data_IF_893834053957
#
_entry.id   IF_893834053957
#
_cell.length_a   1.000
_cell.length_b   1.000
_cell.length_c   1.000
_cell.angle_alpha   90.00
_cell.angle_beta   90.00
_cell.angle_gamma   90.00
#
_symmetry.space_group_name_H-M   'P 1'
#
loop_
_entity.id
_entity.type
_entity.pdbx_description
1 polymer ?
#
# COMPACT_ATOMS: atom_id res chain seq x y z
N UNK A 1 30.96 -11.12 -15.94
CA UNK A 1 31.81 -12.19 -15.78
C UNK A 1 31.07 -13.41 -15.26
N UNK A 2 30.34 -14.51 -15.25
CA UNK A 2 30.69 -15.72 -14.53
C UNK A 2 31.62 -16.43 -14.44
N UNK A 3 32.59 -16.71 -13.50
CA UNK A 3 33.75 -17.71 -13.14
C UNK A 3 33.16 -18.92 -13.55
N UNK A 4 34.61 -19.47 -14.21
CA UNK A 4 34.25 -20.74 -15.07
C UNK A 4 34.06 -21.97 -13.95
N UNK A 5 34.31 -21.49 -12.74
CA UNK A 5 34.47 -22.29 -11.34
C UNK A 5 33.29 -22.56 -10.61
N UNK A 6 32.46 -23.51 -10.61
CA UNK A 6 31.25 -24.39 -9.94
C UNK A 6 31.55 -23.67 -8.42
N UNK A 7 30.86 -22.92 -7.98
CA UNK A 7 31.30 -22.21 -6.65
C UNK A 7 30.11 -22.39 -5.96
N UNK A 8 29.57 -22.31 -4.55
CA UNK A 8 27.97 -22.15 -4.14
C UNK A 8 28.17 -20.77 -4.04
N UNK A 9 26.77 -19.74 -4.11
CA UNK A 9 26.86 -18.63 -4.01
C UNK A 9 26.68 -17.99 -2.39
N UNK A 10 27.49 -17.03 -2.33
CA UNK A 10 27.57 -16.11 -1.69
C UNK A 10 26.34 -16.02 -0.91
N UNK A 11 26.69 -15.51 0.35
CA UNK A 11 25.24 -14.58 1.27
C UNK A 11 25.11 -13.54 0.56
N UNK A 12 25.79 -12.64 0.15
CA UNK A 12 25.66 -11.94 -0.46
C UNK A 12 24.98 -11.37 -2.12
N UNK A 13 25.39 -12.41 -2.88
CA UNK A 13 24.70 -13.18 -4.34
C UNK A 13 23.17 -13.09 -3.93
N UNK A 14 23.04 -14.45 -3.03
CA UNK A 14 22.11 -15.04 -2.84
C UNK A 14 20.68 -13.79 -1.90
N UNK A 15 21.88 -12.82 -1.23
CA UNK A 15 20.66 -11.28 -0.79
C UNK A 15 20.41 -10.62 -2.45
N UNK A 16 21.26 -10.02 -3.08
CA UNK A 16 21.03 -9.27 -4.42
C UNK A 16 20.40 -10.13 -4.93
N UNK A 17 20.21 -11.56 -5.64
CA UNK A 17 19.57 -12.23 -6.39
C UNK A 17 18.06 -12.28 -5.86
N UNK A 18 17.89 -12.29 -4.77
CA UNK A 18 16.55 -12.91 -4.08
C UNK A 18 15.66 -11.24 -4.21
N UNK A 19 16.24 -10.23 -3.41
CA UNK A 19 15.88 -8.82 -3.56
C UNK A 19 16.05 -8.18 -5.12
N UNK A 20 16.90 -8.18 -5.75
CA UNK A 20 16.63 -7.92 -7.26
C UNK A 20 14.70 -8.75 -8.03
N UNK A 21 14.80 -10.42 -7.64
CA UNK A 21 14.01 -10.84 -8.05
C UNK A 21 12.50 -10.62 -7.79
N UNK A 22 12.22 -9.78 -6.49
CA UNK A 22 11.20 -9.92 -5.70
C UNK A 22 10.82 -8.12 -6.61
N UNK A 23 11.96 -7.02 -6.31
CA UNK A 23 11.93 -5.90 -7.42
C UNK A 23 11.29 -5.41 -8.83
N UNK A 24 12.43 -6.77 -9.27
CA UNK A 24 11.81 -6.40 -10.78
C UNK A 24 10.52 -7.02 -11.04
N UNK A 25 9.95 -8.02 -10.07
CA UNK A 25 8.66 -8.43 -10.36
C UNK A 25 7.59 -7.89 -9.93
N UNK A 26 7.72 -6.55 -8.80
CA UNK A 26 7.21 -5.63 -8.61
C UNK A 26 7.08 -4.75 -9.52
N UNK A 27 7.94 -4.20 -9.99
CA UNK A 27 8.05 -3.59 -11.00
C UNK A 27 7.78 -3.98 -12.48
N UNK A 28 7.85 -5.21 -12.91
CA UNK A 28 7.20 -5.48 -13.83
C UNK A 28 5.54 -5.71 -14.00
N UNK A 29 5.24 -6.15 -12.62
CA UNK A 29 3.53 -5.69 -12.42
C UNK A 29 2.89 -4.38 -12.61
N UNK A 30 3.48 -3.52 -11.73
CA UNK A 30 3.71 -2.30 -11.82
C UNK A 30 3.01 -1.33 -13.78
N UNK A 31 4.45 -1.80 -14.34
CA UNK A 31 4.20 -1.75 -15.49
C UNK A 31 3.34 -2.19 -16.33
N UNK A 32 3.15 -3.18 -16.51
CA UNK A 32 1.85 -3.77 -17.40
C UNK A 32 0.62 -2.96 -16.82
N UNK A 33 0.40 -2.66 -15.18
CA UNK A 33 -0.97 -2.00 -14.67
C UNK A 33 -0.79 -0.11 -15.11
N UNK A 34 0.31 0.43 -14.82
CA UNK A 34 0.36 1.54 -15.49
C UNK A 34 0.23 2.17 -16.92
N UNK A 35 0.89 0.73 -17.77
CA UNK A 35 0.54 1.06 -18.98
C UNK A 35 -0.94 0.99 -19.61
N UNK A 36 -2.02 0.67 -18.58
CA UNK A 36 -3.32 1.06 -18.78
C UNK A 36 -3.46 -0.13 -19.80
N UNK A 37 -2.82 -1.15 -20.01
CA UNK A 37 -3.27 -2.32 -21.14
C UNK A 37 -4.17 -3.08 -20.26
N UNK A 38 -4.36 -3.39 -19.02
CA UNK A 38 -4.63 -4.15 -18.30
C UNK A 38 -6.40 -3.50 -17.85
N UNK A 39 -7.77 -3.56 -18.38
CA UNK A 39 -9.01 -2.55 -18.51
C UNK A 39 -9.52 -3.35 -17.01
N UNK A 40 -9.40 -2.74 -16.27
CA UNK A 40 -9.84 -2.83 -14.63
C UNK A 40 -11.85 -2.65 -14.48
N UNK A 41 -12.23 -2.83 -15.59
CA UNK A 41 -13.64 -2.57 -15.93
C UNK A 41 -14.57 -3.00 -14.64
N UNK A 42 -14.30 -4.37 -14.38
CA UNK A 42 -15.63 -5.22 -14.26
C UNK A 42 -15.52 -5.39 -12.72
N UNK A 43 -14.67 -5.51 -11.94
CA UNK A 43 -14.53 -5.09 -9.95
C UNK A 43 -14.12 -4.41 -9.61
N UNK A 44 -13.56 -3.56 -10.45
CA UNK A 44 -12.41 -2.27 -9.41
C UNK A 44 -13.27 -1.28 -9.67
N UNK A 45 -14.53 -1.55 -10.49
CA UNK A 45 -15.17 0.07 -10.77
C UNK A 45 -15.76 0.73 -9.40
N UNK A 46 -15.98 0.25 -8.58
CA UNK A 46 -15.97 0.93 -6.76
C UNK A 46 -15.07 1.81 -6.87
N UNK A 47 -13.56 1.52 -6.98
CA UNK A 47 -12.71 2.35 -6.63
C UNK A 47 -12.58 3.51 -7.85
N UNK A 48 -13.28 3.46 -8.80
CA UNK A 48 -13.38 5.04 -9.22
C UNK A 48 -13.55 6.32 -8.60
N UNK A 49 -13.87 6.01 -7.52
CA UNK A 49 -14.12 6.86 -6.11
C UNK A 49 -12.84 6.86 -5.33
N UNK A 50 -11.89 6.49 -5.71
CA UNK A 50 -10.50 6.62 -4.95
C UNK A 50 -9.77 7.65 -5.41
N UNK A 51 -9.82 8.86 -4.51
CA UNK A 51 -9.01 10.50 -3.84
C UNK A 51 -7.67 10.17 -3.93
N UNK A 52 -6.98 9.70 -5.19
CA UNK A 52 -5.77 10.75 -5.22
C UNK A 52 -5.36 11.86 -6.04
N UNK A 53 -6.50 12.60 -5.77
CA UNK A 53 -6.57 14.02 -6.32
C UNK A 53 -7.94 14.59 -6.12
N UNK A 54 -8.34 16.01 -5.56
CA UNK A 54 -9.28 17.00 -5.33
C UNK A 54 -9.79 17.26 -6.53
N UNK A 55 -9.67 16.78 -7.79
CA UNK A 55 -10.04 16.88 -9.01
C UNK A 55 -10.70 15.66 -9.95
N UNK A 56 -12.21 15.83 -9.70
CA UNK A 56 -12.97 14.82 -10.44
C UNK A 56 -12.85 14.03 -11.81
N UNK A 57 -11.88 14.62 -12.37
CA UNK A 57 -11.12 14.23 -13.80
C UNK A 57 -10.04 13.93 -14.25
N UNK A 58 -8.95 13.46 -12.99
CA UNK A 58 -7.47 12.59 -13.03
C UNK A 58 -8.02 11.70 -13.50
N UNK A 59 -7.29 11.09 -14.63
CA UNK A 59 -6.97 9.82 -15.49
C UNK A 59 -6.17 9.24 -14.99
N UNK A 60 -5.29 9.85 -13.56
CA UNK A 60 -4.43 8.57 -12.86
C UNK A 60 -5.47 7.71 -11.33
N UNK A 61 -6.65 8.50 -11.47
CA UNK A 61 -7.32 8.05 -10.28
C UNK A 61 -7.06 6.74 -10.48
N UNK A 62 -7.50 5.55 -11.71
CA UNK A 62 -8.05 4.51 -11.44
C UNK A 62 -6.53 3.69 -11.32
N UNK A 63 -5.45 4.17 -11.23
CA UNK A 63 -4.11 3.07 -11.12
C UNK A 63 -3.97 3.79 -9.49
N UNK A 64 -3.97 4.37 -9.04
CA UNK A 64 -3.52 5.18 -8.22
C UNK A 64 -3.48 3.79 -6.85
N UNK A 65 -5.03 2.89 -6.21
CA UNK A 65 -4.97 2.40 -5.36
C UNK A 65 -4.11 1.21 -5.77
N UNK A 66 -4.49 0.79 -6.77
CA UNK A 66 -3.72 -0.40 -7.72
C UNK A 66 -2.02 -0.26 -7.42
N UNK A 67 -1.26 0.67 -7.76
CA UNK A 67 0.00 0.68 -7.54
C UNK A 67 0.14 0.65 -6.10
N UNK A 68 -0.54 1.71 -5.62
CA UNK A 68 -0.53 1.87 -4.12
C UNK A 68 -0.24 0.52 -3.15
N UNK A 69 -1.12 -0.65 -3.56
CA UNK A 69 -1.72 -1.91 -3.06
C UNK A 69 -0.21 -2.57 -3.35
N UNK A 70 0.09 -2.81 -4.24
CA UNK A 70 1.27 -3.59 -5.11
C UNK A 70 2.80 -2.79 -4.35
N UNK A 71 2.65 -1.46 -4.16
CA UNK A 71 4.19 -1.34 -3.68
C UNK A 71 3.88 -1.42 -1.75
N UNK A 72 2.90 -1.11 -1.38
CA UNK A 72 2.71 -1.54 0.11
C UNK A 72 3.23 -2.84 -0.10
N UNK A 73 2.64 -4.08 -0.19
CA UNK A 73 2.68 -5.28 -0.19
C UNK A 73 4.47 -5.87 -0.66
N UNK A 74 4.84 -5.04 -1.46
CA UNK A 74 6.43 -5.06 -1.89
C UNK A 74 7.31 -4.86 -0.46
N UNK A 75 6.76 -3.32 -0.05
CA UNK A 75 7.55 -3.02 1.20
C UNK A 75 7.35 -3.76 2.37
N UNK A 76 5.94 -4.15 2.43
CA UNK A 76 6.02 -5.54 3.83
C UNK A 76 6.65 -6.90 3.47
N UNK A 77 6.85 -7.35 2.36
CA UNK A 77 7.78 -8.57 1.91
C UNK A 77 9.61 -8.27 1.96
N UNK A 78 9.67 -7.09 1.60
CA UNK A 78 11.32 -6.61 1.97
C UNK A 78 11.37 -6.56 3.52
N UNK A 79 10.29 -5.49 4.26
CA UNK A 79 10.44 -5.49 5.29
C UNK A 79 10.76 -7.15 6.18
N UNK A 80 10.21 -8.02 6.16
CA UNK A 80 10.25 -9.85 6.31
C UNK A 80 11.56 -10.27 6.00
N UNK A 81 11.53 -10.03 4.78
CA UNK A 81 12.70 -10.85 3.87
C UNK A 81 14.16 -10.25 5.07
N UNK A 82 14.30 -9.00 5.32
CA UNK A 82 15.18 -8.00 6.19
C UNK A 82 15.12 -8.78 7.22
N UNK A 83 14.11 -8.09 7.92
CA UNK A 83 13.54 -8.80 9.38
C UNK A 83 14.55 -10.50 9.64
N UNK A 84 14.28 -11.61 8.79
CA UNK A 84 14.44 -12.81 8.62
C UNK A 84 15.47 -13.14 8.49
N UNK A 85 16.78 -12.48 7.50
CA UNK A 85 18.11 -12.43 7.71
C UNK A 85 19.11 -11.64 8.53
N UNK A 86 18.02 -10.88 9.41
CA UNK A 86 18.72 -9.73 10.50
C UNK A 86 18.45 -10.91 11.88
N UNK A 87 17.36 -11.84 12.13
CA UNK A 87 17.30 -13.14 13.02
C UNK A 87 18.40 -13.68 12.97
N UNK A 88 18.78 -13.87 11.63
CA UNK A 88 19.47 -15.47 11.19
C UNK A 88 20.86 -15.04 11.36
N UNK A 89 21.40 -13.67 10.40
CA UNK A 89 23.15 -13.37 10.65
C UNK A 89 23.28 -11.91 11.61
N UNK A 90 22.27 -11.95 11.94
CA UNK A 90 22.52 -10.32 13.57
C UNK A 90 23.22 -9.14 12.68
N UNK A 91 23.56 -8.87 11.25
CA UNK A 91 23.80 -7.62 10.75
C UNK A 91 22.63 -6.61 11.09
N UNK A 92 22.94 -5.33 10.92
CA UNK A 92 22.22 -4.35 11.75
C UNK A 92 21.59 -3.78 10.60
N UNK A 93 22.65 -3.78 9.56
CA UNK A 93 22.14 -3.23 8.22
C UNK A 93 21.07 -3.72 7.98
N UNK A 94 20.61 -5.38 7.93
CA UNK A 94 18.90 -5.99 8.12
C UNK A 94 18.36 -5.61 8.40
N UNK A 95 18.51 -5.01 10.18
CA UNK A 95 17.44 -4.33 10.82
C UNK A 95 17.10 -3.45 10.39
N UNK A 96 18.09 -2.09 9.97
CA UNK A 96 17.88 -0.93 9.15
C UNK A 96 16.97 -1.20 7.81
N UNK A 97 17.11 -2.13 7.73
CA UNK A 97 16.26 -2.12 6.27
C UNK A 97 15.14 -2.85 6.49
N UNK A 98 14.89 -3.29 7.46
CA UNK A 98 13.33 -3.98 7.86
C UNK A 98 12.62 -2.95 8.52
N UNK A 99 12.95 -1.92 9.38
CA UNK A 99 12.94 -0.99 9.86
C UNK A 99 12.25 -0.35 8.71
N UNK A 100 13.18 0.46 7.64
CA UNK A 100 12.84 1.72 6.70
C UNK A 100 11.87 0.47 5.90
N UNK A 101 11.65 -0.23 5.27
CA UNK A 101 11.03 -0.99 4.32
C UNK A 101 9.49 -0.98 5.70
N UNK A 102 9.34 -1.48 6.95
CA UNK A 102 8.20 -1.99 7.57
C UNK A 102 7.57 -0.08 7.71
N UNK A 103 8.58 0.69 7.72
CA UNK A 103 8.03 2.64 8.04
C UNK A 103 7.00 2.42 6.74
N UNK A 104 7.48 2.08 5.63
CA UNK A 104 6.79 2.31 4.51
C UNK A 104 5.78 1.33 3.83
N UNK A 105 6.22 0.26 4.19
CA UNK A 105 4.84 -0.61 4.97
C UNK A 105 3.46 -0.10 5.45
N UNK A 106 3.78 0.63 6.66
CA UNK A 106 2.96 0.86 7.70
C UNK A 106 1.97 2.39 7.16
N UNK A 107 3.19 3.62 6.50
CA UNK A 107 2.02 4.55 5.44
C UNK A 107 1.36 3.84 4.45
N UNK A 108 1.65 2.87 3.55
CA UNK A 108 0.72 2.63 2.60
C UNK A 108 0.01 2.01 2.88
N UNK A 109 -0.04 1.05 4.42
CA UNK A 109 -1.12 0.36 4.84
C UNK A 109 -2.13 1.80 5.26
N UNK A 110 -1.63 2.52 5.70
CA UNK A 110 -2.28 3.69 6.37
C UNK A 110 -3.37 4.05 5.30
N UNK A 111 -2.58 4.74 4.12
CA UNK A 111 -2.95 5.44 2.83
C UNK A 111 -4.19 4.15 2.71
N UNK A 112 -3.33 3.38 2.61
CA UNK A 112 -5.02 2.60 2.27
C UNK A 112 -5.82 2.18 2.55
N UNK A 113 -6.16 2.17 4.27
CA UNK A 113 -6.89 1.84 5.24
C UNK A 113 -7.93 3.30 5.65
N UNK A 114 -7.33 4.50 5.19
CA UNK A 114 -7.84 5.87 5.32
C UNK A 114 -7.92 6.86 4.18
N UNK A 115 -7.02 6.42 3.69
CA UNK A 115 -6.78 7.17 2.29
C UNK A 115 -7.30 6.66 0.79
N UNK A 116 -7.81 5.61 0.92
CA UNK A 116 -8.66 5.30 -0.52
C UNK A 116 -10.46 5.08 -0.67
N UNK A 117 -10.62 5.36 0.43
CA UNK A 117 -12.25 5.69 1.01
C UNK A 117 -12.87 7.08 0.32
N UNK A 118 -13.41 6.97 -0.91
CA UNK A 118 -13.91 8.34 -1.03
C UNK A 118 -15.34 8.18 -0.15
N UNK A 119 -15.48 9.18 1.27
CA UNK A 119 -16.75 9.47 1.87
C UNK A 119 -17.78 9.95 1.20
N UNK A 120 -19.13 9.52 1.65
CA UNK A 120 -20.71 9.64 0.96
C UNK A 120 -20.97 10.37 1.83
N UNK A 121 -21.01 11.34 1.84
CA UNK A 121 -21.83 13.05 3.11
C UNK A 121 -22.82 12.31 2.21
N UNK A 122 -24.10 12.71 3.32
CA UNK A 122 -25.09 12.67 3.03
C UNK A 122 -25.83 13.95 2.67
N UNK A 123 -26.52 14.11 1.66
CA UNK A 123 -27.07 15.38 1.19
C UNK A 123 -28.02 15.80 2.71
N UNK A 124 -29.06 14.95 3.05
CA UNK A 124 -29.74 15.06 4.36
C UNK A 124 -29.23 15.86 5.93
N UNK A 125 -27.91 14.93 6.26
CA UNK A 125 -27.49 15.22 7.43
C UNK A 125 -25.97 15.83 7.69
N UNK A 126 -25.38 16.00 6.27
CA UNK A 126 -24.17 15.98 6.02
C UNK A 126 -22.90 14.91 7.04
N UNK A 127 -23.40 14.11 7.42
CA UNK A 127 -22.80 12.96 7.96
C UNK A 127 -21.84 12.11 6.62
N UNK A 128 -21.05 11.59 6.75
CA UNK A 128 -20.50 10.84 5.97
C UNK A 128 -20.68 9.08 6.85
N UNK A 129 -21.02 8.73 5.70
CA UNK A 129 -21.84 7.00 5.87
C UNK A 129 -21.24 6.23 5.84
N UNK A 130 -19.81 6.36 5.56
CA UNK A 130 -18.86 5.15 4.77
C UNK A 130 -17.78 5.23 5.62
N UNK A 131 -17.86 6.20 6.75
CA UNK A 131 -16.79 6.80 8.14
C UNK A 131 -17.41 6.12 9.26
N UNK A 132 -16.50 5.41 9.99
CA UNK A 132 -16.80 4.73 11.34
C UNK A 132 -15.91 5.23 12.72
N UNK A 133 -16.68 5.74 13.78
CA UNK A 133 -16.53 6.30 14.62
C UNK A 133 -15.69 5.03 15.68
N UNK A 134 -15.08 3.91 15.05
CA UNK A 134 -14.32 2.80 15.64
C UNK A 134 -13.02 2.57 14.91
N UNK A 135 -11.91 2.52 15.29
CA UNK A 135 -11.62 1.91 17.27
C UNK A 135 -11.16 3.45 17.57
N UNK A 136 -10.96 4.43 16.95
CA UNK A 136 -10.93 6.16 17.48
C UNK A 136 -12.07 7.10 16.87
N UNK A 137 -12.24 8.12 17.36
CA UNK A 137 -12.80 9.02 17.84
C UNK A 137 -12.92 9.85 16.33
N UNK A 138 -14.11 10.04 15.43
CA UNK A 138 -14.33 11.15 14.40
C UNK A 138 -15.78 11.79 14.14
N UNK A 139 -15.72 12.41 14.08
CA UNK A 139 -16.63 13.71 14.71
C UNK A 139 -17.43 13.97 13.45
N UNK A 140 -17.02 13.50 12.56
CA UNK A 140 -17.37 13.05 11.15
C UNK A 140 -18.46 11.77 10.79
N UNK A 141 -18.57 10.86 11.18
CA UNK A 141 -19.39 9.54 11.62
C UNK A 141 -20.21 10.23 11.62
N UNK A 142 -21.35 9.35 11.05
CA UNK A 142 -23.09 9.26 10.87
C UNK A 142 -23.23 9.17 12.57
N UNK A 143 -22.91 8.38 13.09
CA UNK A 143 -23.08 7.87 14.39
C UNK A 143 -22.36 9.18 15.45
N UNK A 144 -21.78 10.01 14.77
CA UNK A 144 -20.92 11.32 15.85
C UNK A 144 -22.12 12.24 15.26
N UNK A 145 -22.24 12.34 14.30
CA UNK A 145 -23.53 13.74 13.93
C UNK A 145 -25.09 13.55 14.44
N UNK A 146 -25.09 12.24 14.35
CA UNK A 146 -26.41 11.94 14.83
C UNK A 146 -26.63 12.34 16.40
N UNK A 147 -25.47 11.82 17.17
CA UNK A 147 -25.13 11.98 18.44
C UNK A 147 -25.31 13.75 18.59
N UNK A 148 -24.70 14.55 17.47
CA UNK A 148 -24.64 16.28 18.14
C UNK A 148 -25.89 16.36 17.72
N UNK A 149 -26.92 15.97 16.71
CA UNK A 149 -27.89 16.65 16.59
C UNK A 149 -29.05 16.04 17.25
N UNK A 150 -28.68 15.02 18.31
CA UNK A 150 -29.70 14.74 19.51
C UNK A 150 -29.16 15.60 20.88
N UNK A 151 -28.38 16.36 20.80
CA UNK A 151 -27.99 17.05 21.84
C UNK A 151 -27.87 18.40 21.84
N UNK A 152 -28.19 18.97 20.66
CA UNK A 152 -28.77 20.51 20.49
C UNK A 152 -29.86 20.52 20.27
#
# INVERSE_FOLDING_TARGET
>A
MLSPEIREATVLEEYFSRSLGMTLLTLGIMVVLLTGSVPLTSSISDTTNAAVTTEANDPKAPYAVPTLTISTLYHGAMAFFCYARYVTVGQASFALGSLGFGALFAVGGWCILFGTASGRISRKTGADKRTSNFPFGNSESASAKKRAAKRA
#
